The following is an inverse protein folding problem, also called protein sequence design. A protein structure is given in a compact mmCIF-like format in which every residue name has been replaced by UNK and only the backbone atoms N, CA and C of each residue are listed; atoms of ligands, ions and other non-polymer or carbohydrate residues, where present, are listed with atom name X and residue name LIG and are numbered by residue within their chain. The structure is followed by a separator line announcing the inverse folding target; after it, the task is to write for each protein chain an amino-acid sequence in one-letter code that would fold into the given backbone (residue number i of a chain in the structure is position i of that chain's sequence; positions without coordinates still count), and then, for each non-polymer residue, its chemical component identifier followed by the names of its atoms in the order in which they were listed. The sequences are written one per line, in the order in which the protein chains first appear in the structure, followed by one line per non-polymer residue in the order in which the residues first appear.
data_IF_253885697983
#
_entry.id   IF_253885697983
#
_cell.length_a   1.000
_cell.length_b   1.000
_cell.length_c   1.000
_cell.angle_alpha   90.00
_cell.angle_beta   90.00
_cell.angle_gamma   90.00
#
_symmetry.space_group_name_H-M   'P 1'
#
loop_
_entity.id
_entity.type
_entity.pdbx_description
1 polymer ?
#
# COMPACT_ATOMS: atom_id res chain seq x y z
N UNK A 1 -3.25 -1.17 20.86
CA UNK A 1 -2.51 -0.36 19.78
C UNK A 1 -2.17 0.86 20.07
N UNK A 2 -0.94 1.14 20.44
CA UNK A 2 -0.60 2.38 21.22
C UNK A 2 -0.62 3.46 20.24
N UNK A 3 -0.32 3.34 18.98
CA UNK A 3 -0.35 4.18 17.84
C UNK A 3 -0.73 3.77 16.64
N UNK A 4 -1.34 4.70 15.64
CA UNK A 4 -1.60 4.26 14.21
C UNK A 4 -0.83 5.39 13.70
N UNK A 5 0.01 4.35 12.28
CA UNK A 5 0.63 5.60 11.34
C UNK A 5 0.17 4.99 10.02
N UNK A 6 -0.37 5.75 9.31
CA UNK A 6 -0.17 5.95 7.64
C UNK A 6 0.82 5.84 7.46
N UNK A 7 1.54 5.02 6.50
CA UNK A 7 2.66 4.70 5.58
C UNK A 7 2.60 4.95 4.20
N UNK A 8 3.77 5.79 3.21
CA UNK A 8 3.65 5.62 1.81
C UNK A 8 4.86 5.80 1.39
N UNK A 9 5.24 6.01 -0.02
CA UNK A 9 6.24 6.59 -0.50
C UNK A 9 5.82 7.25 -2.23
N UNK A 10 6.69 8.16 -2.22
CA UNK A 10 6.45 8.35 -4.01
C UNK A 10 7.43 8.65 -5.10
N UNK A 11 7.11 8.69 -6.13
CA UNK A 11 8.52 8.90 -7.01
C UNK A 11 8.35 10.51 -7.59
N UNK A 12 9.70 10.56 -8.05
CA UNK A 12 10.06 12.18 -8.49
C UNK A 12 8.75 12.98 -9.26
N UNK A 13 8.49 12.49 -10.02
CA UNK A 13 7.31 12.63 -11.38
C UNK A 13 6.10 12.92 -10.66
N UNK A 14 5.87 12.40 -9.58
CA UNK A 14 4.38 12.42 -8.75
C UNK A 14 4.76 13.54 -7.62
N UNK A 15 5.73 13.71 -7.24
CA UNK A 15 5.89 14.37 -6.05
C UNK A 15 6.54 16.05 -6.48
N UNK A 16 7.16 15.84 -8.26
CA UNK A 16 6.57 17.26 -8.73
C UNK A 16 5.64 17.94 -9.41
N UNK A 17 4.96 16.76 -9.32
CA UNK A 17 3.94 17.54 -10.13
C UNK A 17 2.52 18.13 -9.10
N UNK A 18 2.76 19.80 -9.91
CA UNK A 18 1.95 20.74 -9.53
C UNK A 18 0.49 21.01 -9.26
N UNK A 19 -0.50 20.07 -10.09
CA UNK A 19 -1.73 20.15 -10.22
C UNK A 19 -2.81 19.49 -9.19
N UNK A 20 -3.50 19.90 -8.12
CA UNK A 20 -3.99 19.92 -6.88
C UNK A 20 -4.97 18.45 -6.99
N UNK A 21 -4.82 17.73 -8.38
CA UNK A 21 -5.53 16.71 -8.90
C UNK A 21 -4.85 15.22 -8.84
N UNK A 22 -3.60 15.13 -8.62
CA UNK A 22 -2.23 14.13 -8.19
C UNK A 22 -2.07 13.51 -6.91
N UNK A 23 -0.96 13.68 -6.02
CA UNK A 23 -0.28 13.14 -5.38
C UNK A 23 -0.77 13.93 -3.98
N UNK A 24 -1.03 15.40 -4.39
CA UNK A 24 -1.36 16.23 -3.75
C UNK A 24 -2.60 15.61 -2.77
N UNK A 25 -3.84 15.60 -3.44
CA UNK A 25 -5.21 15.52 -3.11
C UNK A 25 -4.77 13.57 -2.30
N UNK A 26 -3.95 12.58 -3.18
CA UNK A 26 -3.66 11.71 -2.26
C UNK A 26 -3.46 12.02 -1.07
N UNK A 27 -2.52 12.35 -0.71
CA UNK A 27 -1.57 12.89 0.80
C UNK A 27 -2.52 13.78 1.44
N UNK A 28 -3.31 14.78 0.97
CA UNK A 28 -4.59 15.48 1.53
C UNK A 28 -5.53 14.56 1.86
N UNK A 29 -5.85 13.70 1.44
CA UNK A 29 -6.65 12.42 1.62
C UNK A 29 -6.41 11.56 2.77
N UNK A 30 -5.07 11.17 3.25
CA UNK A 30 -4.56 10.74 4.17
C UNK A 30 -4.33 11.65 5.24
N UNK A 31 -4.05 12.83 5.57
CA UNK A 31 -4.27 13.79 6.19
C UNK A 31 -5.08 14.28 6.98
N UNK A 32 -6.36 14.05 6.23
CA UNK A 32 -7.97 14.29 6.48
C UNK A 32 -8.54 13.03 6.71
N UNK A 33 -8.05 12.35 7.53
CA UNK A 33 -9.00 11.05 8.30
C UNK A 33 -9.69 11.60 9.37
N UNK A 34 -10.76 11.03 9.47
CA UNK A 34 -11.85 11.05 10.70
C UNK A 34 -11.38 10.09 11.88
N UNK A 35 -10.01 10.47 12.22
CA UNK A 35 -9.86 9.55 13.21
C UNK A 35 -8.75 10.68 14.35
N UNK A 36 -8.98 10.33 15.80
CA UNK A 36 -8.39 11.68 16.39
C UNK A 36 -6.95 11.80 16.52
N UNK A 37 -6.12 10.26 16.83
CA UNK A 37 -4.76 10.19 16.86
C UNK A 37 -4.11 9.62 15.86
N UNK A 38 -3.50 9.97 14.84
CA UNK A 38 -1.97 9.43 14.06
C UNK A 38 -1.58 10.04 13.47
N UNK A 39 -0.23 9.68 12.65
CA UNK A 39 0.27 9.87 12.06
C UNK A 39 0.61 9.49 10.85
N UNK A 40 0.76 10.52 9.50
CA UNK A 40 1.16 10.17 8.19
C UNK A 40 2.64 10.20 7.84
N UNK A 41 3.26 8.60 7.69
CA UNK A 41 4.66 9.24 7.23
C UNK A 41 5.18 8.96 5.54
N UNK A 42 5.27 9.88 5.28
CA UNK A 42 6.43 10.25 4.07
C UNK A 42 7.37 9.91 3.73
N UNK A 43 8.17 8.58 3.50
CA UNK A 43 9.42 8.12 3.04
C UNK A 43 9.69 8.84 1.75
N UNK A 44 10.42 9.45 1.53
CA UNK A 44 11.02 9.96 0.64
C UNK A 44 12.36 9.93 0.03
N UNK A 45 12.83 8.87 -0.52
CA UNK A 45 14.23 8.29 -1.19
C UNK A 45 14.91 9.94 -1.34
N UNK A 46 16.52 9.69 -0.86
CA UNK A 46 17.23 10.50 -1.57
C UNK A 46 17.35 10.84 -2.70
N UNK A 47 17.92 9.65 -3.42
CA UNK A 47 17.79 9.34 -4.85
C UNK A 47 16.81 8.36 -5.48
N UNK A 48 16.63 8.13 -6.57
CA UNK A 48 16.03 7.65 -7.47
C UNK A 48 16.70 6.73 -8.11
N UNK A 49 16.10 5.17 -7.67
CA UNK A 49 17.28 4.29 -7.83
C UNK A 49 17.25 3.96 -9.13
N UNK A 50 16.10 3.97 -10.04
CA UNK A 50 15.87 3.52 -11.35
C UNK A 50 16.59 4.80 -12.51
N UNK A 51 16.73 6.10 -12.04
CA UNK A 51 16.96 7.22 -13.10
C UNK A 51 18.29 7.58 -12.37
N UNK A 52 18.75 7.43 -11.32
CA UNK A 52 19.69 8.40 -10.56
C UNK A 52 19.14 9.57 -10.24
N UNK A 53 18.17 10.03 -10.20
CA UNK A 53 17.24 11.95 -10.14
C UNK A 53 17.67 11.79 -8.78
N UNK A 54 17.79 12.96 -7.77
CA UNK A 54 17.89 13.38 -6.79
C UNK A 54 16.33 13.94 -6.76
N UNK A 55 15.44 13.41 -5.58
CA UNK A 55 14.36 13.46 -4.54
C UNK A 55 14.69 15.51 -4.21
N UNK A 56 13.85 16.41 -4.96
CA UNK A 56 13.91 17.96 -4.70
C UNK A 56 12.06 17.84 -3.71
N UNK A 57 12.46 18.07 -2.77
CA UNK A 57 11.03 18.10 -1.83
C UNK A 57 10.60 19.36 -1.72
N UNK A 58 9.13 19.74 -2.74
CA UNK A 58 8.71 20.74 -3.09
C UNK A 58 8.29 21.68 -1.91
N UNK A 59 7.99 22.83 -1.82
CA UNK A 59 7.51 23.96 -1.05
C UNK A 59 5.88 23.30 -1.08
N UNK A 60 5.10 22.94 -1.07
CA UNK A 60 4.11 22.50 -0.87
C UNK A 60 3.96 21.62 0.07
N UNK A 61 4.78 20.73 0.33
CA UNK A 61 4.84 19.40 1.20
C UNK A 61 5.07 20.07 2.34
N UNK A 62 6.63 21.47 2.45
CA UNK A 62 6.77 21.84 3.76
C UNK A 62 5.28 22.58 4.27
N UNK A 63 4.09 23.41 3.30
CA UNK A 63 3.04 24.24 2.97
C UNK A 63 2.30 22.75 4.16
N UNK A 64 2.19 21.84 3.68
CA UNK A 64 1.45 20.58 3.89
C UNK A 64 1.64 20.22 5.54
N UNK A 65 3.34 19.99 6.03
CA UNK A 65 3.23 20.08 7.20
C UNK A 65 3.46 20.95 8.47
N UNK A 66 2.98 22.08 7.96
CA UNK A 66 2.52 23.17 8.40
C UNK A 66 1.25 23.11 8.67
N UNK A 67 0.24 22.49 7.99
CA UNK A 67 -1.09 22.85 7.73
C UNK A 67 -1.95 21.54 8.57
N UNK A 68 -1.09 20.18 8.47
CA UNK A 68 -0.87 19.01 9.35
C UNK A 68 0.04 18.63 9.97
N UNK A 69 -0.04 19.15 10.83
CA UNK A 69 1.44 18.68 12.63
C UNK A 69 2.04 17.06 12.28
N UNK A 70 0.90 16.51 11.96
CA UNK A 70 0.83 15.19 11.98
C UNK A 70 1.30 14.04 10.58
N UNK A 71 1.84 15.25 9.71
CA UNK A 71 2.83 14.69 8.65
C UNK A 71 4.19 14.41 8.88
N UNK A 72 4.74 13.63 8.45
CA UNK A 72 6.04 13.68 8.77
C UNK A 72 6.94 12.94 7.96
N UNK A 73 7.77 13.83 6.98
CA UNK A 73 8.63 14.06 6.00
C UNK A 73 9.94 13.41 6.69
N UNK A 74 9.95 11.53 5.75
CA UNK A 74 11.60 11.00 5.96
C UNK A 74 12.36 11.41 5.26
N UNK A 75 13.59 10.87 5.24
CA UNK A 75 15.11 10.76 4.33
C UNK A 75 15.75 10.11 3.95
N UNK A 76 15.87 9.19 3.02
CA UNK A 76 16.23 7.76 3.54
C UNK A 76 16.83 7.50 2.48
N UNK A 77 18.00 6.44 2.04
CA UNK A 77 18.18 5.24 0.85
C UNK A 77 17.01 4.82 0.18
N UNK A 78 16.78 4.41 -1.04
CA UNK A 78 15.64 3.95 -2.17
C UNK A 78 15.86 2.51 -2.11
N UNK A 79 14.74 1.90 -1.63
CA UNK A 79 14.64 0.23 -1.54
C UNK A 79 13.76 -0.05 -2.54
N UNK A 80 13.42 0.90 -3.64
CA UNK A 80 11.95 0.60 -4.39
C UNK A 80 10.94 0.83 -4.04
N UNK A 81 9.53 -0.16 -4.24
CA UNK A 81 8.50 -0.03 -3.75
C UNK A 81 8.17 -0.46 -2.38
N UNK A 82 9.19 -1.34 -1.13
CA UNK A 82 9.76 -1.38 0.17
C UNK A 82 9.73 -0.16 0.65
N UNK A 83 10.23 1.57 -0.08
CA UNK A 83 10.47 2.11 0.96
C UNK A 83 9.36 2.64 1.44
N UNK A 84 7.73 2.37 0.93
CA UNK A 84 7.04 2.74 1.71
C UNK A 84 6.54 2.66 3.44
N UNK A 85 7.03 1.28 3.76
CA UNK A 85 6.55 0.68 4.54
C UNK A 85 7.84 0.25 5.33
N UNK A 86 9.43 -0.50 5.13
CA UNK A 86 10.02 -0.69 5.84
C UNK A 86 11.20 0.35 6.35
N UNK A 87 11.28 1.40 6.17
CA UNK A 87 11.65 2.87 7.06
C UNK A 87 11.09 2.63 8.69
N UNK A 88 9.62 2.69 8.06
CA UNK A 88 8.30 3.06 8.98
C UNK A 88 8.70 1.68 10.08
N UNK A 89 8.53 0.48 9.51
CA UNK A 89 8.96 -0.60 10.44
C UNK A 89 10.30 -0.58 11.15
N UNK A 90 10.86 0.14 10.95
CA UNK A 90 12.31 -0.16 11.45
C UNK A 90 12.39 1.23 12.30
N UNK A 91 11.56 2.02 12.63
CA UNK A 91 10.98 3.38 13.55
C UNK A 91 10.41 3.37 14.28
N UNK A 92 9.50 2.54 14.18
CA UNK A 92 8.14 2.32 15.07
C UNK A 92 8.16 1.38 15.91
N UNK A 93 7.58 1.51 17.04
CA UNK A 93 7.25 0.34 17.87
C UNK A 93 6.39 -0.94 18.30
N UNK A 94 6.72 -1.77 18.31
CA UNK A 94 5.94 -3.00 18.21
C UNK A 94 4.29 -2.98 18.10
N UNK A 95 3.63 -2.20 18.88
CA UNK A 95 2.17 -1.81 19.11
C UNK A 95 1.68 -0.95 18.20
N UNK A 96 2.79 -0.54 17.30
CA UNK A 96 2.10 0.21 16.17
C UNK A 96 1.40 -0.05 15.51
N UNK A 97 0.06 0.25 14.88
CA UNK A 97 -0.71 -0.14 13.58
C UNK A 97 -0.22 0.78 12.26
N UNK A 98 0.31 0.19 11.52
CA UNK A 98 0.89 0.48 10.58
C UNK A 98 -0.57 0.16 9.23
N UNK A 99 -0.36 1.43 8.78
CA UNK A 99 -1.90 1.29 7.53
C UNK A 99 -1.00 1.80 6.13
N UNK A 100 -0.58 0.83 5.23
CA UNK A 100 0.54 1.01 4.17
C UNK A 100 -0.78 1.59 3.04
N UNK A 101 -0.24 2.10 2.03
CA UNK A 101 -0.84 2.98 0.94
C UNK A 101 -0.69 3.33 -0.27
N UNK A 102 -0.65 3.16 -1.00
CA UNK A 102 0.23 4.01 -2.37
C UNK A 102 -0.16 5.35 -2.29
N UNK A 103 0.43 6.10 -3.51
CA UNK A 103 0.58 7.22 -3.67
C UNK A 103 -0.59 7.93 -4.80
N UNK A 104 -1.58 7.01 -5.21
CA UNK A 104 -2.11 7.41 -6.48
C UNK A 104 -3.64 7.15 -6.30
N UNK A 105 -4.39 7.15 -4.81
CA UNK A 105 -5.52 6.86 -4.76
C UNK A 105 -6.28 8.14 -3.71
N UNK A 106 -7.33 8.49 -3.89
CA UNK A 106 -8.04 9.49 -2.96
C UNK A 106 -8.14 8.21 -1.84
N UNK A 107 -8.07 8.15 -0.80
CA UNK A 107 -9.10 7.48 0.61
C UNK A 107 -10.21 8.02 1.27
N UNK A 108 -10.65 7.16 1.38
CA UNK A 108 -12.11 8.04 2.27
C UNK A 108 -11.72 8.46 3.86
N UNK A 109 -12.33 9.02 4.15
CA UNK A 109 -11.99 9.31 5.44
C UNK A 109 -12.17 8.50 6.95
N UNK A 110 -13.10 7.91 6.76
CA UNK A 110 -13.00 6.60 7.39
C UNK A 110 -12.25 5.29 7.29
N UNK A 111 -11.22 5.72 6.55
CA UNK A 111 -10.10 4.00 6.17
C UNK A 111 -9.86 3.63 7.68
N UNK A 112 -9.22 4.59 8.45
CA UNK A 112 -8.46 4.15 9.63
C UNK A 112 -9.37 3.42 10.57
N UNK A 113 -10.51 4.42 10.60
CA UNK A 113 -12.01 3.72 11.11
C UNK A 113 -12.43 2.10 10.79
N UNK A 114 -12.39 2.24 9.90
CA UNK A 114 -12.35 0.80 9.38
C UNK A 114 -11.80 -0.36 9.31
N UNK A 115 -9.81 0.54 9.28
CA UNK A 115 -8.60 -0.71 9.53
C UNK A 115 -8.78 -1.50 10.58
N UNK A 116 -9.13 -0.48 12.06
CA UNK A 116 -9.19 -0.58 13.64
C UNK A 116 -10.42 -1.23 13.84
N UNK A 117 -11.43 -1.18 13.10
CA UNK A 117 -12.79 -2.39 13.33
C UNK A 117 -12.43 -3.60 13.02
N UNK A 118 -11.51 -3.98 11.68
CA UNK A 118 -11.50 -5.24 11.48
C UNK A 118 -9.55 -5.61 12.32
N UNK A 119 -9.41 -4.95 12.63
CA UNK A 119 -8.07 -5.21 13.08
C UNK A 119 -8.46 -5.58 15.22
N UNK A 120 -9.31 -5.62 15.07
CA UNK A 120 -10.29 -5.59 16.92
C UNK A 120 -10.69 -7.16 16.78
N UNK A 121 -11.06 -7.02 15.65
CA UNK A 121 -12.17 -8.92 15.40
C UNK A 121 -10.62 -9.44 15.30
N UNK A 122 -10.28 -9.15 13.50
CA UNK A 122 -9.13 -10.30 13.42
C UNK A 122 -8.03 -10.03 13.98
N UNK A 123 -7.58 -10.59 15.57
CA UNK A 123 -6.31 -10.37 16.16
C UNK A 123 -5.30 -11.07 15.48
N UNK A 124 -4.06 -10.58 15.27
CA UNK A 124 -2.73 -11.62 14.85
C UNK A 124 -3.07 -11.52 13.23
N UNK A 125 -3.90 -10.92 12.77
CA UNK A 125 -3.77 -10.36 10.74
C UNK A 125 -3.66 -9.44 10.66
N UNK A 126 -3.31 -9.89 9.09
CA UNK A 126 -3.32 -8.39 8.09
C UNK A 126 -4.69 -8.36 7.48
N UNK A 127 -4.90 -7.28 7.59
CA UNK A 127 -6.38 -6.51 6.95
C UNK A 127 -6.37 -5.66 6.15
N UNK A 128 -6.90 -6.19 5.00
CA UNK A 128 -7.00 -5.77 3.37
C UNK A 128 -8.15 -4.93 2.66
N UNK A 129 -7.94 -4.50 1.68
CA UNK A 129 -9.47 -4.40 0.62
C UNK A 129 -9.05 -4.81 -0.26
N UNK A 130 -7.79 -5.32 -1.04
CA UNK A 130 -7.94 -5.96 -2.33
C UNK A 130 -6.08 -6.84 -1.75
N UNK A 131 -6.92 -7.97 -2.62
CA UNK A 131 -5.91 -9.09 -2.44
C UNK A 131 -5.90 -9.90 -3.65
N UNK A 132 -5.08 -11.15 -3.96
CA UNK A 132 -5.06 -12.15 -4.22
C UNK A 132 -5.03 -13.89 -3.32
N UNK A 133 -5.90 -14.77 -4.59
CA UNK A 133 -6.16 -16.08 -4.13
C UNK A 133 -5.95 -16.26 -5.40
N UNK A 134 -5.85 -18.28 -5.28
CA UNK A 134 -5.81 -19.10 -6.18
C UNK A 134 -7.33 -19.42 -6.20
N UNK A 135 -8.06 -19.45 -7.08
CA UNK A 135 -9.63 -19.62 -7.27
C UNK A 135 -9.82 -21.35 -8.15
N UNK A 136 -10.28 -22.20 -7.68
CA UNK A 136 -10.85 -23.04 -8.71
C UNK A 136 -11.62 -22.79 -9.88
N UNK A 137 -10.93 -23.41 -11.29
CA UNK A 137 -11.57 -23.20 -12.13
C UNK A 137 -12.78 -23.93 -12.58
N UNK A 138 -13.71 -23.68 -13.30
CA UNK A 138 -14.72 -24.83 -13.74
C UNK A 138 -14.26 -26.46 -14.39
N UNK A 139 -12.93 -25.97 -14.68
CA UNK A 139 -12.44 -27.19 -15.13
C UNK A 139 -11.37 -27.63 -14.38
N UNK A 140 -10.85 -27.66 -13.04
CA UNK A 140 -9.82 -28.11 -12.15
C UNK A 140 -8.84 -27.05 -12.12
N UNK A 141 -8.34 -26.43 -13.01
CA UNK A 141 -6.92 -25.63 -12.97
C UNK A 141 -7.14 -24.73 -11.68
N UNK A 142 -6.47 -24.76 -11.13
CA UNK A 142 -5.94 -23.00 -10.00
C UNK A 142 -5.70 -22.18 -11.10
N UNK A 143 -6.35 -20.53 -11.03
CA UNK A 143 -6.26 -19.27 -11.49
C UNK A 143 -6.30 -18.20 -10.42
N UNK A 144 -4.86 -17.65 -10.37
CA UNK A 144 -5.03 -16.46 -9.84
C UNK A 144 -6.84 -15.45 -10.17
N UNK A 145 -6.70 -14.81 -9.09
CA UNK A 145 -8.14 -14.39 -8.78
C UNK A 145 -7.84 -13.25 -8.00
N UNK A 146 -8.43 -11.73 -8.66
CA UNK A 146 -8.16 -10.42 -7.76
C UNK A 146 -9.37 -10.61 -6.81
N UNK A 147 -9.31 -10.53 -5.57
CA UNK A 147 -10.51 -10.59 -4.35
C UNK A 147 -10.36 -8.72 -4.00
N UNK A 148 -11.14 -8.20 -5.05
CA UNK A 148 -11.51 -6.67 -4.68
C UNK A 148 -12.41 -5.95 -4.15
N UNK A 149 -13.40 -6.78 -4.27
CA UNK A 149 -14.68 -6.84 -3.29
C UNK A 149 -15.28 -7.63 -2.74
N UNK A 150 -15.29 -7.54 -1.26
CA UNK A 150 -16.20 -8.65 -0.73
C UNK A 150 -17.88 -8.14 0.56
N UNK A 151 -18.38 -9.21 0.46
CA UNK A 151 -19.51 -9.35 0.87
C UNK A 151 -19.12 -9.67 2.54
N UNK A 152 -18.17 -10.52 2.46
CA UNK A 152 -17.64 -11.15 3.83
C UNK A 152 -16.19 -11.35 3.79
N UNK A 153 -15.81 -11.93 4.79
CA UNK A 153 -14.26 -11.50 5.60
C UNK A 153 -13.72 -12.51 4.97
N UNK A 154 -12.81 -12.78 3.74
CA UNK A 154 -12.07 -13.44 2.83
C UNK A 154 -10.83 -13.92 3.39
N UNK A 155 -10.27 -15.17 3.34
CA UNK A 155 -8.57 -15.24 3.31
C UNK A 155 -8.16 -15.02 2.13
N UNK A 156 -6.87 -14.43 2.05
CA UNK A 156 -6.30 -14.81 1.24
C UNK A 156 -4.54 -15.01 1.24
N UNK A 157 -3.82 -14.92 -0.11
CA UNK A 157 -2.32 -15.59 -0.05
C UNK A 157 -1.66 -14.39 -0.46
N UNK A 158 -1.92 -13.61 -1.30
CA UNK A 158 -1.48 -12.60 -1.63
C UNK A 158 -1.94 -11.44 -1.25
N UNK A 159 -1.10 -10.61 -0.55
CA UNK A 159 -1.19 -8.70 -0.41
C UNK A 159 -1.30 -8.09 -1.50
N UNK A 160 -2.31 -6.87 -0.91
CA UNK A 160 -1.95 -5.90 -2.50
C UNK A 160 -2.14 -4.85 -1.19
N UNK A 161 -1.11 -3.29 -1.67
CA UNK A 161 -1.25 -2.44 -0.79
C UNK A 161 -1.97 -1.47 -1.37
N UNK A 162 -2.05 -1.80 -2.91
CA UNK A 162 -2.84 -0.37 -3.56
C UNK A 162 -4.41 0.20 -2.70
N UNK A 163 -5.13 -0.78 -2.55
CA UNK A 163 -6.36 -0.04 -1.72
C UNK A 163 -6.34 0.22 0.16
N UNK A 164 -5.14 0.00 0.34
CA UNK A 164 -4.57 -0.55 1.73
C UNK A 164 -4.52 -1.52 2.39
N UNK A 165 -3.39 -1.53 2.77
CA UNK A 165 -3.55 -2.70 3.77
C UNK A 165 -2.81 -2.48 5.49
N UNK A 166 -3.64 -3.00 6.60
CA UNK A 166 -3.01 -2.68 7.75
C UNK A 166 -2.68 -4.32 8.53
N UNK A 167 -1.09 -3.56 9.32
CA UNK A 167 -0.86 -5.03 10.59
C UNK A 167 0.35 -4.52 11.65
N UNK A 168 0.03 -4.76 12.17
CA UNK A 168 1.46 -4.44 13.64
C UNK A 168 3.03 -4.89 12.83
N UNK A 169 3.88 -3.36 13.58
CA UNK A 169 4.99 -3.30 13.68
C UNK A 169 5.78 -4.60 14.37
N UNK A 170 5.21 -5.47 15.19
CA UNK A 170 5.69 -6.79 15.74
C UNK A 170 5.45 -8.07 14.97
N UNK A 171 5.09 -7.79 13.78
CA UNK A 171 4.94 -8.85 13.38
C UNK A 171 6.13 -9.17 12.54
N UNK A 172 7.46 -8.00 12.58
CA UNK A 172 8.15 -8.08 11.68
C UNK A 172 9.48 -8.46 12.69
N UNK A 173 10.06 -9.60 12.51
CA UNK A 173 11.34 -9.93 13.50
C UNK A 173 12.67 -9.46 12.81
N UNK A 174 13.82 -10.03 13.16
CA UNK A 174 14.94 -9.57 12.64
C UNK A 174 15.84 -10.77 11.40
N UNK A 175 14.61 -11.70 11.27
CA UNK A 175 14.88 -12.08 10.29
C UNK A 175 14.59 -11.44 8.54
N UNK A 176 13.06 -10.68 8.83
CA UNK A 176 12.61 -9.71 7.93
C UNK A 176 13.90 -9.63 7.35
N UNK A 177 14.60 -8.34 7.76
CA UNK A 177 15.33 -7.68 7.58
C UNK A 177 17.03 -8.64 6.98
N UNK A 178 17.69 -9.67 7.56
CA UNK A 178 17.98 -10.27 7.26
C UNK A 178 17.89 -11.59 5.17
N UNK A 179 16.93 -11.88 6.06
CA UNK A 179 16.38 -13.29 4.99
C UNK A 179 15.67 -12.69 4.35
N UNK A 180 15.00 -11.82 4.06
CA UNK A 180 13.74 -11.32 2.86
C UNK A 180 13.91 -10.23 2.30
N UNK A 181 14.00 -9.00 3.34
CA UNK A 181 14.40 -7.63 2.41
C UNK A 181 15.49 -7.84 1.40
N UNK A 182 15.20 -7.46 0.55
CA UNK A 182 15.92 -7.59 -0.93
C UNK A 182 15.79 -8.51 -1.86
N UNK A 183 15.00 -9.84 -1.24
CA UNK A 183 14.85 -11.19 -2.58
C UNK A 183 14.38 -10.57 -3.53
N UNK A 184 13.31 -9.47 -3.42
CA UNK A 184 12.77 -8.85 -4.30
C UNK A 184 12.14 -7.76 -4.29
N UNK A 185 11.67 -6.85 -5.32
CA UNK A 185 11.80 -5.67 -5.48
C UNK A 185 9.58 -4.98 -5.69
N UNK A 186 9.14 -5.90 -5.39
CA UNK A 186 8.14 -6.41 -4.85
C UNK A 186 7.64 -6.00 -3.47
N UNK A 187 7.00 -5.23 -3.23
CA UNK A 187 6.08 -4.70 -1.34
C UNK A 187 5.71 -5.80 -1.68
N UNK A 188 4.40 -6.32 -2.60
CA UNK A 188 3.17 -7.01 -2.08
C UNK A 188 4.04 -8.73 -2.46
N UNK A 189 4.68 -9.04 -2.63
CA UNK A 189 5.18 -10.16 -3.00
C UNK A 189 6.04 -10.63 -1.29
N UNK A 190 7.05 -8.99 -1.29
CA UNK A 190 7.86 -9.19 -0.05
C UNK A 190 6.87 -9.80 1.66
N UNK A 191 5.95 -9.25 1.26
CA UNK A 191 5.59 -8.75 2.46
C UNK A 191 4.54 -10.21 3.00
N UNK A 192 3.77 -10.71 1.74
CA UNK A 192 2.79 -11.66 1.49
C UNK A 192 3.81 -12.98 1.82
N UNK A 193 4.93 -13.41 1.27
CA UNK A 193 5.42 -14.36 1.26
C UNK A 193 5.82 -14.07 2.90
N UNK A 194 6.58 -12.90 3.68
CA UNK A 194 7.41 -13.03 4.62
C UNK A 194 6.32 -13.30 5.79
N UNK A 195 4.65 -12.85 5.53
CA UNK A 195 3.43 -13.16 6.33
C UNK A 195 3.28 -14.71 6.57
N UNK A 196 3.42 -15.15 5.63
CA UNK A 196 2.94 -16.78 5.26
C UNK A 196 4.26 -17.26 5.91
N UNK A 197 5.79 -17.08 6.02
CA UNK A 197 6.38 -17.64 6.38
C UNK A 197 6.58 -17.74 8.24
N UNK A 198 5.47 -16.33 8.56
CA UNK A 198 5.31 -15.97 9.92
C UNK A 198 4.00 -16.95 10.67
N UNK A 199 3.19 -17.76 9.36
CA UNK A 199 2.06 -17.92 9.69
C UNK A 199 0.78 -16.70 10.18
N UNK A 200 1.38 -15.85 9.61
CA UNK A 200 0.52 -14.61 9.79
C UNK A 200 -0.54 -14.78 8.72
N UNK A 201 -2.57 -14.54 9.16
CA UNK A 201 -3.19 -15.17 8.00
C UNK A 201 -3.65 -13.35 7.41
N UNK A 202 -3.92 -13.26 6.12
CA UNK A 202 -4.21 -12.15 5.47
C UNK A 202 -5.52 -12.50 5.37
N UNK A 203 -6.37 -11.19 5.05
CA UNK A 203 -7.30 -11.11 5.14
C UNK A 203 -8.67 -9.71 4.38
N UNK A 204 -9.41 -10.04 2.71
CA UNK A 204 -9.94 -8.96 2.91
C UNK A 204 -11.08 -8.95 3.56
N UNK A 205 -11.15 -8.04 3.66
CA UNK A 205 -12.61 -7.13 4.67
C UNK A 205 -13.72 -6.67 3.82
N UNK A 206 -14.61 -6.69 3.69
CA UNK A 206 -15.89 -5.68 3.73
C UNK A 206 -15.38 -4.39 3.53
N UNK A 207 -15.57 -3.56 2.57
CA UNK A 207 -15.30 -2.22 2.65
C UNK A 207 -16.54 -1.25 2.42
N UNK A 208 -17.20 -0.89 3.41
CA UNK A 208 -18.82 -0.60 3.03
C UNK A 208 -18.66 1.08 3.73
N UNK A 209 -17.73 1.97 3.36
CA UNK A 209 -17.76 3.72 3.30
C UNK A 209 -19.34 3.90 2.97
N UNK A 210 -20.49 4.14 3.95
CA UNK A 210 -21.45 4.80 3.13
C UNK A 210 -20.86 6.32 2.34
N UNK A 211 -20.66 6.28 0.86
CA UNK A 211 -19.89 6.96 -0.22
C UNK A 211 -20.75 8.13 0.07
N UNK A 212 -21.40 8.76 0.84
CA UNK A 212 -21.42 10.22 -0.37
C UNK A 212 -21.32 10.40 -1.43
N UNK A 213 -21.84 10.34 -3.02
CA UNK A 213 -21.82 10.27 -4.09
C UNK A 213 -20.70 12.13 -4.21
N UNK A 214 -19.49 12.09 -4.18
CA UNK A 214 -18.23 12.97 -4.19
C UNK A 214 -18.40 13.05 -6.27
N UNK A 215 -19.77 14.01 -6.07
CA UNK A 215 -19.91 14.19 -7.40
C UNK A 215 -19.03 14.91 -8.25
N UNK A 216 -18.08 15.79 -7.92
CA UNK A 216 -16.66 16.17 -8.39
C UNK A 216 -15.24 15.79 -8.63
N UNK A 217 -15.60 14.56 -8.89
CA UNK A 217 -14.41 13.76 -8.99
C UNK A 217 -14.02 13.09 -9.97
N UNK A 218 -14.14 13.44 -11.07
CA UNK A 218 -13.84 13.29 -12.76
C UNK A 218 -13.10 11.83 -12.29
N UNK A 219 -13.10 10.46 -12.50
CA UNK A 219 -12.44 9.75 -12.51
C UNK A 219 -12.86 8.08 -11.93
N UNK A 220 -14.45 8.35 -11.08
CA UNK A 220 -14.66 7.11 -10.80
C UNK A 220 -14.60 6.10 -11.82
N UNK A 221 -14.12 5.00 -11.13
CA UNK A 221 -14.34 3.82 -12.01
C UNK A 221 -15.44 2.80 -10.97
N UNK A 222 -16.47 2.47 -11.75
CA UNK A 222 -17.43 1.73 -11.06
C UNK A 222 -17.04 0.39 -11.80
N UNK A 223 -16.30 -0.15 -11.04
CA UNK A 223 -15.91 -1.52 -11.25
C UNK A 223 -17.36 -2.44 -10.64
N UNK A 224 -18.05 -3.01 -11.46
CA UNK A 224 -19.28 -3.92 -11.51
C UNK A 224 -20.05 -3.81 -10.62
N UNK A 225 -20.41 -2.23 -10.31
CA UNK A 225 -21.31 -1.41 -9.31
C UNK A 225 -21.08 -1.78 -7.85
N UNK A 226 -19.72 -1.82 -7.38
CA UNK A 226 -19.15 -1.57 -6.28
C UNK A 226 -18.41 0.34 -6.62
N UNK A 227 -18.02 0.80 -5.64
CA UNK A 227 -17.26 1.86 -5.60
C UNK A 227 -16.45 1.87 -5.35
N UNK A 228 -16.12 2.07 -6.41
CA UNK A 228 -14.27 1.80 -5.62
C UNK A 228 -13.44 3.13 -5.60
N UNK A 229 -12.35 3.05 -4.71
CA UNK A 229 -11.48 4.27 -4.21
C UNK A 229 -11.23 4.87 -5.53
N UNK A 230 -11.69 6.23 -6.09
CA UNK A 230 -11.20 7.06 -7.42
C UNK A 230 -9.41 6.82 -7.22
N UNK A 231 -9.22 5.90 -8.47
CA UNK A 231 -7.98 6.24 -9.29
C UNK A 231 -7.28 7.68 -9.78
N UNK A 232 -6.88 8.36 -9.13
CA UNK A 232 -5.84 9.54 -9.62
C UNK A 232 -5.34 9.47 -10.55
N UNK A 233 -6.33 10.13 -11.75
CA UNK A 233 -5.42 9.76 -13.88
C UNK A 233 -4.87 10.68 -13.69
N UNK A 234 -3.67 10.88 -14.33
CA UNK A 234 -3.04 12.18 -14.06
C UNK A 234 -3.27 12.14 -15.93
N UNK A 235 -3.47 13.46 -16.21
CA UNK A 235 -3.80 13.46 -18.11
C UNK A 235 -3.01 12.76 -19.29
N UNK A 236 -1.75 12.58 -18.61
CA UNK A 236 -0.54 12.33 -19.16
C UNK A 236 0.04 10.73 -19.29
N UNK A 237 -1.06 9.92 -18.73
CA UNK A 237 -0.11 8.52 -18.41
C UNK A 237 0.46 7.98 -17.35
N UNK A 238 0.58 8.89 -16.34
CA UNK A 238 1.62 8.97 -15.78
C UNK A 238 1.41 8.40 -14.04
N UNK A 239 0.26 7.62 -14.19
CA UNK A 239 -0.41 6.45 -12.95
C UNK A 239 0.02 5.32 -12.93
N UNK A 240 1.02 4.47 -13.67
CA UNK A 240 2.07 3.50 -13.43
C UNK A 240 3.24 3.93 -13.63
N UNK A 241 3.75 4.92 -14.09
CA UNK A 241 5.07 4.85 -14.30
C UNK A 241 6.18 4.04 -13.34
N UNK A 242 5.40 4.11 -11.91
CA UNK A 242 6.82 3.64 -10.52
C UNK A 242 7.33 2.13 -10.82
N UNK A 243 6.37 1.04 -11.28
CA UNK A 243 6.27 -0.49 -11.43
C UNK A 243 6.53 -0.57 -13.02
N UNK A 244 5.93 -0.30 -13.88
CA UNK A 244 5.17 -0.42 -15.37
C UNK A 244 5.73 0.54 -16.43
N UNK A 245 6.14 1.21 -16.40
CA UNK A 245 7.28 2.00 -17.39
C UNK A 245 7.80 1.31 -18.14
N UNK A 246 7.76 1.45 -19.50
CA UNK A 246 8.53 0.78 -20.55
C UNK A 246 9.86 0.85 -20.32
N UNK A 247 10.57 2.10 -19.58
CA UNK A 247 11.94 2.17 -19.10
C UNK A 247 12.17 1.75 -18.15
N UNK A 248 11.34 1.48 -17.53
CA UNK A 248 11.75 1.31 -15.86
C UNK A 248 11.77 -0.72 -16.26
N UNK A 249 10.69 -1.07 -16.87
CA UNK A 249 10.89 -2.44 -17.19
C UNK A 249 12.05 -2.85 -18.00
N UNK A 250 12.68 -2.05 -18.39
CA UNK A 250 14.57 -2.30 -19.45
C UNK A 250 15.15 -2.39 -17.96
N UNK A 251 15.42 -2.08 -17.10
CA UNK A 251 16.46 -1.47 -16.11
C UNK A 251 15.77 -2.32 -14.73
N UNK A 252 14.66 -2.89 -14.83
CA UNK A 252 14.35 -3.81 -13.96
C UNK A 252 14.40 -5.32 -14.64
N UNK A 253 16.24 -6.60 -13.76
CA UNK A 253 15.60 -7.75 -14.09
C UNK A 253 14.12 -8.22 -13.46
N UNK A 254 13.59 -8.76 -14.68
CA UNK A 254 12.45 -9.07 -15.14
C UNK A 254 12.16 -9.95 -13.37
N UNK A 255 11.11 -9.54 -12.97
CA UNK A 255 10.65 -9.65 -11.43
C UNK A 255 10.84 -11.51 -11.55
N UNK A 256 12.38 -11.54 -10.79
CA UNK A 256 12.76 -12.48 -9.99
C UNK A 256 12.33 -12.80 -8.89
N UNK A 257 11.06 -13.94 -9.16
CA UNK A 257 10.63 -14.87 -8.09
C UNK A 257 11.38 -15.88 -7.45
N UNK A 258 12.15 -15.89 -6.87
CA UNK A 258 13.38 -16.26 -6.35
C UNK A 258 12.42 -18.19 -6.78
N UNK A 259 12.81 -19.13 -7.38
CA UNK A 259 12.28 -20.32 -7.28
C UNK A 259 11.80 -21.20 -5.87
N UNK A 260 11.83 -20.85 -4.39
CA UNK A 260 11.53 -20.96 -3.32
C UNK A 260 10.00 -20.19 -3.52
N UNK A 261 9.86 -19.16 -3.98
CA UNK A 261 8.72 -18.34 -4.26
C UNK A 261 7.56 -19.07 -5.35
N UNK A 262 8.46 -19.61 -6.14
CA UNK A 262 7.56 -20.59 -7.24
C UNK A 262 6.88 -21.52 -6.37
N UNK A 263 7.64 -22.07 -5.41
CA UNK A 263 6.89 -23.49 -4.63
C UNK A 263 6.37 -22.90 -3.58
N UNK A 264 5.93 -22.14 -3.65
CA UNK A 264 4.61 -22.04 -2.76
C UNK A 264 3.23 -23.25 -3.23
N UNK A 265 3.30 -24.37 -1.91
CA UNK A 265 1.85 -25.08 -2.29
C UNK A 265 0.68 -24.30 -2.34
N UNK A 266 0.54 -23.97 -2.90
CA UNK A 266 -1.27 -23.10 -3.35
C UNK A 266 -2.20 -24.24 -2.11
N UNK A 267 -1.37 -25.37 -1.70
CA UNK A 267 -2.71 -26.09 -0.79
C UNK A 267 -3.11 -25.62 -0.10
N UNK A 268 -4.45 -25.52 0.34
CA UNK A 268 -5.17 -25.33 1.69
C UNK A 268 -5.30 -26.32 2.64
N UNK A 269 -4.70 -26.20 3.53
CA UNK A 269 -4.92 -27.07 4.70
C UNK A 269 -6.00 -25.73 5.50
#
# INVERSE_FOLDING_TARGET
MDKIVITLTTVPQRLSFEPEDGFKLCLKSLCEQNYDSYEVHLNIPHKYNVTGEEYVIPQWIEDYQLRYPHLKVFRMEDMGPPTKVVPTIQRETPNTLLIVTDDDLVYHPDMINEHVKYQTQLTDAVVLYDGRSLVPTKWGDLRDSWILTVSEISRVKELQHYKSCSYFVRYFEQDFFTDFLGKTLSDDVLMSYYFKHKKIKMFVVPYEPEIEKVSSYQGWYEFQGVTTFPVLRHTNGLMHTGCNHPDTLKVQPKFFIPDEFKKIDYVFE
#
